data_IF_158189484187
#
_entry.id   IF_158189484187
#
_cell.length_a   1.000
_cell.length_b   1.000
_cell.length_c   1.000
_cell.angle_alpha   90.00
_cell.angle_beta   90.00
_cell.angle_gamma   90.00
#
_symmetry.space_group_name_H-M   'P 1'
#
loop_
_entity.id
_entity.type
_entity.pdbx_description
1 polymer ?
#
# COMPACT_ATOMS: atom_id res chain seq x y z
N UNK A 1 7.32 17.02 -13.72
CA UNK A 1 6.68 17.04 -12.60
C UNK A 1 7.75 16.39 -11.51
N UNK A 2 7.67 16.89 -10.12
CA UNK A 2 8.94 16.38 -9.17
C UNK A 2 7.32 15.60 -8.44
N UNK A 3 7.70 14.25 -8.03
CA UNK A 3 7.03 13.69 -7.37
C UNK A 3 7.50 14.27 -5.50
N UNK A 4 6.21 13.77 -5.16
CA UNK A 4 6.76 14.47 -3.42
C UNK A 4 7.42 13.12 -2.85
N UNK A 5 7.99 13.90 -1.49
CA UNK A 5 8.81 13.35 -0.40
C UNK A 5 7.91 11.98 0.27
N UNK A 6 8.04 10.75 -0.28
CA UNK A 6 7.38 9.33 -0.08
C UNK A 6 7.74 9.31 1.69
N UNK A 7 8.74 9.71 1.64
CA UNK A 7 9.70 9.66 3.32
C UNK A 7 8.09 10.35 4.13
N UNK A 8 7.76 10.65 4.25
CA UNK A 8 6.90 11.57 4.86
C UNK A 8 5.42 11.43 5.15
N UNK A 9 5.68 10.11 4.51
CA UNK A 9 3.87 9.40 4.07
C UNK A 9 4.04 7.90 4.99
N UNK A 10 5.70 7.28 5.51
CA UNK A 10 5.96 6.41 6.29
C UNK A 10 5.35 6.59 7.41
N UNK A 11 4.58 5.53 8.17
CA UNK A 11 3.98 5.64 9.60
C UNK A 11 2.89 7.24 9.74
N UNK A 12 2.38 7.40 8.75
CA UNK A 12 1.56 8.73 8.81
C UNK A 12 0.32 7.64 8.83
N UNK A 13 -0.66 8.19 9.09
CA UNK A 13 -2.08 8.02 9.22
C UNK A 13 -2.25 8.26 7.65
N UNK A 14 -3.38 7.13 7.00
CA UNK A 14 -3.98 7.40 5.89
C UNK A 14 -4.00 8.26 5.40
N UNK A 15 -5.35 9.20 6.55
CA UNK A 15 -5.76 11.08 6.61
C UNK A 15 -5.04 11.46 5.82
N UNK A 16 -3.82 11.27 5.92
CA UNK A 16 -2.13 12.16 5.65
C UNK A 16 -2.07 12.35 3.79
N UNK A 17 -2.42 10.88 3.52
CA UNK A 17 -2.03 10.68 1.97
C UNK A 17 -3.52 11.49 1.10
N UNK A 18 -4.66 11.32 2.00
CA UNK A 18 -5.91 11.88 1.66
C UNK A 18 -5.92 13.43 1.06
N UNK A 19 -5.26 14.22 2.50
CA UNK A 19 -5.05 15.32 2.42
C UNK A 19 -4.41 16.06 1.22
N UNK A 20 -2.72 15.00 1.11
CA UNK A 20 -1.62 15.24 -0.03
C UNK A 20 -2.57 15.08 -1.62
N UNK A 21 -3.05 14.15 -1.79
CA UNK A 21 -3.41 13.72 -2.85
C UNK A 21 -4.80 13.74 -3.40
N UNK A 22 -5.47 13.74 -2.45
CA UNK A 22 -6.97 13.80 -2.83
C UNK A 22 -7.76 12.42 -2.25
N UNK A 23 -9.14 12.27 -2.95
CA UNK A 23 -9.80 11.04 -2.27
C UNK A 23 -9.03 10.36 -2.91
N UNK A 24 -8.98 8.35 -2.37
CA UNK A 24 -8.23 7.28 -3.30
C UNK A 24 -9.00 7.13 -4.47
N UNK A 25 -8.60 6.48 -5.50
CA UNK A 25 -9.04 5.93 -6.19
C UNK A 25 -9.50 4.64 -5.98
N UNK A 26 -9.30 3.81 -5.13
CA UNK A 26 -9.84 2.64 -4.48
C UNK A 26 -9.08 2.35 -3.57
N UNK A 27 -9.79 1.28 -2.17
CA UNK A 27 -9.06 0.39 -1.00
C UNK A 27 -9.87 -0.43 -1.19
N UNK A 28 -8.96 -1.75 -1.24
CA UNK A 28 -8.87 -3.44 -1.24
C UNK A 28 -8.37 -3.82 0.39
N UNK A 29 -8.27 -4.83 0.29
CA UNK A 29 -7.51 -6.00 1.43
C UNK A 29 -7.48 -6.95 0.56
N UNK A 30 -6.00 -7.68 0.71
CA UNK A 30 -5.77 -8.73 -0.36
C UNK A 30 -4.96 -9.73 1.31
N UNK A 31 -4.53 -10.93 0.48
CA UNK A 31 -3.53 -11.50 1.15
C UNK A 31 -2.26 -11.27 1.54
N UNK A 32 -2.13 -10.03 0.84
CA UNK A 32 -0.49 -9.13 1.01
C UNK A 32 -0.62 -7.72 1.73
N UNK A 33 -2.10 -7.55 2.29
CA UNK A 33 -2.09 -6.39 3.16
C UNK A 33 -3.31 -5.73 2.57
N UNK A 34 -3.25 -4.82 3.51
CA UNK A 34 -4.42 -3.19 2.93
C UNK A 34 -3.62 -2.65 2.00
N UNK A 35 -4.34 -2.28 0.37
CA UNK A 35 -3.94 -1.65 -0.59
C UNK A 35 -5.04 -0.24 -0.49
N UNK A 36 -4.75 1.33 -0.65
CA UNK A 36 -5.31 2.10 -1.09
C UNK A 36 -4.35 3.28 -2.10
N UNK A 37 -5.55 3.29 -3.10
CA UNK A 37 -4.66 3.64 -4.80
C UNK A 37 -5.46 5.05 -5.00
N UNK A 38 -3.70 6.30 -5.20
CA UNK A 38 -4.36 6.71 -5.15
C UNK A 38 -4.03 7.56 -6.43
N UNK A 39 -4.47 8.03 -7.48
CA UNK A 39 -3.80 8.04 -9.03
C UNK A 39 -4.39 9.63 -9.52
N UNK A 40 -3.31 10.17 -10.29
CA UNK A 40 -3.33 11.52 -10.60
C UNK A 40 -3.01 11.72 -11.98
N UNK A 41 -3.50 11.78 -13.26
CA UNK A 41 -3.45 11.16 -14.52
C UNK A 41 -3.16 9.85 -14.88
N UNK A 42 -1.61 10.12 -15.36
CA UNK A 42 -0.91 8.13 -15.36
C UNK A 42 0.46 8.35 -14.34
N UNK A 43 0.09 9.20 -13.37
CA UNK A 43 0.65 9.09 -11.76
C UNK A 43 -0.13 7.99 -11.00
N UNK A 44 0.49 6.77 -10.29
CA UNK A 44 -0.18 6.30 -9.16
C UNK A 44 0.69 6.19 -8.29
N UNK A 45 0.11 6.18 -7.23
CA UNK A 45 0.46 5.86 -5.59
C UNK A 45 -0.46 4.77 -4.52
N UNK A 46 0.47 3.57 -4.75
CA UNK A 46 -0.35 2.75 -3.72
C UNK A 46 0.44 2.25 -2.73
N UNK A 47 -0.73 2.90 -1.44
CA UNK A 47 -0.60 3.10 -0.19
C UNK A 47 -0.53 1.61 0.33
N UNK A 48 0.34 0.64 1.22
CA UNK A 48 0.22 -0.50 2.00
C UNK A 48 -0.22 0.48 3.45
N UNK A 49 -1.45 -0.02 3.96
CA UNK A 49 -1.55 0.15 5.82
C UNK A 49 -1.95 -0.71 6.23
N UNK A 50 -1.60 -0.80 7.46
CA UNK A 50 -2.12 -1.51 8.65
C UNK A 50 -3.45 -1.78 8.99
N UNK A 51 -4.12 -2.37 10.08
CA UNK A 51 -5.40 -2.54 10.98
C UNK A 51 -5.68 -1.21 11.57
N UNK A 52 -4.87 -0.69 11.85
CA UNK A 52 -4.85 0.94 12.42
C UNK A 52 -5.26 2.21 11.35
N UNK A 53 -4.85 1.66 10.00
CA UNK A 53 -4.72 3.04 9.15
C UNK A 53 -3.45 3.78 8.78
N UNK A 54 -2.30 2.98 9.47
CA UNK A 54 -1.35 3.47 9.05
C UNK A 54 -0.42 3.34 8.00
N UNK A 55 0.67 3.92 7.30
CA UNK A 55 1.10 3.91 6.43
C UNK A 55 2.17 2.63 6.12
N UNK A 56 2.83 1.57 5.85
CA UNK A 56 3.70 1.05 6.25
C UNK A 56 4.53 0.67 4.74
N UNK A 57 4.05 0.91 3.78
CA UNK A 57 5.03 1.37 2.73
C UNK A 57 4.06 1.77 1.19
N UNK A 58 4.96 2.43 0.10
CA UNK A 58 4.21 3.22 -0.30
C UNK A 58 4.97 2.75 -2.28
N UNK A 59 4.27 2.03 -3.17
CA UNK A 59 4.55 2.22 -4.42
C UNK A 59 3.95 3.37 -4.89
N UNK A 60 5.20 3.89 -5.84
CA UNK A 60 4.85 4.83 -6.49
C UNK A 60 5.55 4.38 -7.98
N UNK A 61 4.56 4.50 -9.01
CA UNK A 61 4.78 4.69 -10.11
C UNK A 61 4.36 6.13 -11.18
N UNK A 62 5.34 6.81 -12.19
CA UNK A 62 4.98 7.72 -12.17
C UNK A 62 5.32 7.86 -13.85
N UNK A 63 4.87 9.16 -14.81
CA UNK A 63 5.24 8.85 -15.66
C UNK A 63 6.34 9.01 -15.96
N UNK A 64 7.23 8.49 -17.52
CA UNK A 64 8.36 8.30 -18.06
C UNK A 64 8.79 10.02 -17.92
N UNK A 65 9.98 10.29 -17.72
CA UNK A 65 10.63 11.64 -17.33
C UNK A 65 10.19 12.04 -16.10
N UNK A 66 9.88 11.87 -15.03
CA UNK A 66 9.28 12.31 -13.97
C UNK A 66 10.52 12.57 -12.94
N UNK A 67 10.99 13.35 -11.90
CA UNK A 67 12.07 13.34 -11.28
C UNK A 67 11.67 13.10 -10.41
N UNK A 68 12.16 12.34 -9.46
CA UNK A 68 11.92 11.66 -7.85
C UNK A 68 13.86 11.92 -7.15
N UNK A 69 13.85 12.16 -6.31
CA UNK A 69 14.35 12.51 -5.24
C UNK A 69 14.80 11.61 -4.02
N UNK A 70 15.31 10.31 -4.18
CA UNK A 70 15.11 9.01 -3.03
C UNK A 70 15.68 9.41 -1.88
N UNK A 71 15.99 9.64 -0.84
CA UNK A 71 16.36 9.79 0.30
C UNK A 71 16.84 8.70 0.90
N UNK A 72 18.30 8.29 1.43
CA UNK A 72 18.82 7.20 1.57
C UNK A 72 19.25 7.87 3.33
N UNK A 73 19.92 6.38 4.05
CA UNK A 73 20.53 6.94 5.08
C UNK A 73 22.06 7.85 5.34
N UNK A 74 22.16 8.32 3.82
CA UNK A 74 23.67 9.05 3.99
C UNK A 74 22.98 10.86 4.32
N UNK A 75 21.54 10.69 4.19
CA UNK A 75 21.22 11.98 4.34
C UNK A 75 20.85 12.91 3.28
N UNK A 76 21.59 11.99 1.88
CA UNK A 76 21.41 13.33 0.47
C UNK A 76 20.16 12.31 -0.47
N UNK A 77 19.69 13.31 -0.95
CA UNK A 77 18.62 13.10 -1.82
C UNK A 77 19.22 12.79 -3.45
N UNK A 78 18.84 11.27 -3.75
CA UNK A 78 19.47 10.96 -4.89
C UNK A 78 18.45 10.90 -6.15
N UNK A 79 19.20 11.71 -7.09
CA UNK A 79 17.93 12.17 -8.60
C UNK A 79 17.92 10.45 -9.00
N UNK A 80 16.46 10.40 -9.73
CA UNK A 80 16.53 9.63 -10.37
C UNK A 80 15.02 9.75 -11.05
N UNK A 81 15.19 9.19 -12.11
CA UNK A 81 14.16 9.23 -13.17
C UNK A 81 13.09 8.10 -14.17
N UNK A 82 11.93 8.05 -13.74
CA UNK A 82 11.36 7.49 -13.94
C UNK A 82 11.25 6.91 -15.57
N UNK A 83 11.64 6.06 -16.41
CA UNK A 83 11.65 5.60 -17.64
C UNK A 83 12.53 6.08 -18.33
N UNK A 84 13.70 6.34 -17.61
CA UNK A 84 14.86 6.78 -18.23
C UNK A 84 16.06 6.27 -17.07
N UNK A 85 16.33 6.33 -15.95
CA UNK A 85 17.64 5.61 -15.28
C UNK A 85 17.14 4.28 -15.10
N UNK A 86 18.52 3.59 -15.57
CA UNK A 86 18.82 2.36 -15.52
C UNK A 86 19.38 1.50 -14.21
N UNK A 87 18.65 0.12 -14.19
CA UNK A 87 19.48 -0.42 -12.72
C UNK A 87 20.95 -0.07 -12.41
N UNK A 88 21.71 0.48 -13.15
CA UNK A 88 23.15 0.39 -13.00
C UNK A 88 23.45 2.23 -12.84
N UNK A 89 23.08 3.18 -13.45
CA UNK A 89 22.55 4.36 -13.33
C UNK A 89 22.03 4.86 -12.15
N UNK A 90 20.88 3.83 -11.30
CA UNK A 90 20.71 4.12 -9.79
C UNK A 90 21.56 3.38 -9.03
N UNK A 91 22.35 2.36 -9.27
CA UNK A 91 23.62 2.65 -8.11
C UNK A 91 24.87 2.94 -8.16
N UNK A 92 25.10 4.03 -9.26
CA UNK A 92 26.31 4.85 -9.28
C UNK A 92 25.60 6.08 -8.60
N UNK A 93 23.94 6.41 -8.64
CA UNK A 93 23.46 7.53 -8.37
C UNK A 93 23.15 7.43 -6.65
N UNK A 94 23.01 6.05 -6.42
CA UNK A 94 23.00 6.24 -4.71
C UNK A 94 24.32 5.52 -4.61
N UNK A 95 25.17 5.92 -5.10
CA UNK A 95 26.79 5.59 -3.98
C UNK A 95 26.55 4.03 -2.73
N UNK A 96 25.56 3.41 -3.39
CA UNK A 96 25.44 2.31 -2.16
C UNK A 96 25.16 0.89 -2.90
N UNK A 97 25.11 -0.18 -2.85
CA UNK A 97 25.10 -1.49 -3.20
C UNK A 97 24.02 -1.87 -3.00
N UNK A 98 23.15 -2.07 -3.72
CA UNK A 98 21.93 -3.20 -3.33
C UNK A 98 22.39 -4.60 -2.20
N UNK A 99 21.28 -3.88 -0.67
CA UNK A 99 21.65 -5.21 0.06
C UNK A 99 20.98 -6.77 -0.90
N UNK A 100 19.87 -6.17 -2.04
CA UNK A 100 19.32 -7.16 -1.97
C UNK A 100 19.15 -7.13 -3.52
N UNK A 101 19.33 -7.95 -4.71
CA UNK A 101 18.87 -7.73 -6.36
C UNK A 101 17.88 -9.51 -6.57
N UNK A 102 16.99 -8.62 -7.32
CA UNK A 102 15.69 -9.89 -8.23
C UNK A 102 16.33 -9.22 -9.59
N UNK A 103 16.00 -10.16 -10.57
CA UNK A 103 15.62 -9.40 -12.01
C UNK A 103 15.36 -8.43 -12.56
N UNK A 104 14.29 -7.57 -11.42
CA UNK A 104 13.60 -6.67 -12.26
C UNK A 104 13.78 -5.45 -11.00
N UNK A 105 14.40 -5.79 -9.97
CA UNK A 105 14.26 -4.67 -8.56
C UNK A 105 15.50 -5.09 -7.93
N UNK A 106 15.91 -4.06 -7.02
CA UNK A 106 16.87 -3.63 -6.32
C UNK A 106 16.64 -3.08 -4.86
N UNK A 107 16.89 -3.65 -3.84
CA UNK A 107 16.60 -3.45 -2.54
C UNK A 107 17.90 -2.49 -2.09
N UNK A 108 17.38 -1.31 -1.51
CA UNK A 108 19.00 -0.09 -0.40
C UNK A 108 18.44 0.22 0.73
N UNK A 109 19.07 -0.33 1.43
CA UNK A 109 18.55 0.30 3.03
C UNK A 109 18.56 2.10 2.61
N UNK A 110 17.58 2.24 3.26
CA UNK A 110 17.33 3.38 3.11
C UNK A 110 17.25 4.33 4.48
N UNK A 111 17.11 3.66 5.83
CA UNK A 111 17.22 3.82 7.47
C UNK A 111 17.15 2.72 8.03
N UNK A 112 17.50 2.86 9.29
CA UNK A 112 17.67 1.57 10.76
C UNK A 112 16.47 1.03 10.05
N UNK A 113 14.97 1.30 9.72
CA UNK A 113 13.15 0.93 10.10
C UNK A 113 13.20 0.50 8.38
N UNK A 114 13.61 1.31 7.47
CA UNK A 114 12.98 0.85 6.15
C UNK A 114 13.79 1.08 5.05
N UNK A 115 13.45 0.44 3.75
CA UNK A 115 14.17 -0.22 2.98
C UNK A 115 13.65 0.69 1.59
N UNK A 116 14.45 1.10 0.53
CA UNK A 116 13.94 1.96 -0.78
C UNK A 116 14.09 0.35 -1.67
N UNK A 117 12.91 0.10 -2.40
CA UNK A 117 13.06 -1.11 -3.51
C UNK A 117 12.55 -0.24 -4.78
N UNK A 118 14.11 -0.59 -5.98
CA UNK A 118 13.84 0.06 -7.38
C UNK A 118 13.20 -1.12 -8.01
N UNK A 119 11.98 -0.74 -8.93
CA UNK A 119 11.71 -1.80 -9.88
C UNK A 119 12.15 -1.31 -11.05
N UNK A 120 12.04 -2.00 -12.06
CA UNK A 120 12.87 -1.99 -13.22
C UNK A 120 11.66 -2.31 -14.61
N UNK A 121 11.46 -2.27 -15.52
CA UNK A 121 10.69 -2.69 -16.70
C UNK A 121 11.63 -3.51 -17.14
N UNK A 122 11.06 -4.71 -17.57
CA UNK A 122 11.29 -5.79 -17.61
C UNK A 122 11.98 -5.61 -19.40
N UNK A 123 11.36 -4.92 -20.12
CA UNK A 123 11.64 -4.89 -21.52
C UNK A 123 12.48 -3.48 -21.88
N UNK A 124 12.42 -2.42 -20.70
CA UNK A 124 13.50 -1.23 -21.40
C UNK A 124 14.24 -1.25 -20.26
N UNK A 125 13.99 -2.36 -19.23
CA UNK A 125 15.39 -2.05 -18.39
C UNK A 125 15.61 -0.28 -17.63
N UNK A 126 14.30 0.40 -17.47
CA UNK A 126 14.33 1.39 -16.88
C UNK A 126 13.76 1.47 -15.99
N UNK A 127 13.84 2.56 -14.82
CA UNK A 127 13.06 2.59 -13.54
C UNK A 127 11.56 3.02 -13.97
N UNK A 128 10.57 1.84 -13.50
CA UNK A 128 9.21 1.81 -13.42
C UNK A 128 8.68 2.13 -12.03
N UNK A 129 8.88 1.76 -10.84
CA UNK A 129 8.42 1.54 -9.97
C UNK A 129 9.53 1.76 -8.54
N UNK A 130 8.95 3.00 -7.69
CA UNK A 130 9.91 2.97 -6.22
C UNK A 130 9.01 2.86 -5.16
N UNK A 131 9.25 1.65 -4.46
CA UNK A 131 8.98 1.40 -3.23
C UNK A 131 9.59 1.55 -2.09
N UNK A 132 8.79 2.06 -1.17
CA UNK A 132 9.26 2.81 -0.03
C UNK A 132 8.95 2.19 1.22
N UNK A 133 9.39 1.53 2.01
CA UNK A 133 8.58 0.80 3.16
C UNK A 133 9.43 0.17 4.53
N UNK A 134 8.59 -0.04 5.48
CA UNK A 134 9.38 -0.87 6.56
C UNK A 134 9.96 -2.31 5.81
N UNK A 135 10.98 -3.12 6.75
CA UNK A 135 11.23 -4.28 5.98
C UNK A 135 10.24 -5.44 6.26
N UNK A 136 9.51 -5.33 7.29
CA UNK A 136 8.59 -6.41 7.69
C UNK A 136 7.42 -6.55 6.45
N UNK A 137 7.09 -5.45 6.09
CA UNK A 137 6.33 -5.17 4.87
C UNK A 137 6.59 -5.86 3.59
N UNK A 138 8.01 -5.20 3.53
CA UNK A 138 8.55 -5.41 2.33
C UNK A 138 8.89 -6.93 2.08
N UNK A 139 9.44 -7.70 3.02
CA UNK A 139 9.04 -8.94 3.45
C UNK A 139 8.21 -9.44 3.07
N UNK A 140 6.54 -9.19 3.31
CA UNK A 140 5.52 -9.87 2.81
C UNK A 140 5.37 -9.83 1.40
N UNK A 141 5.74 -8.48 0.72
CA UNK A 141 5.43 -8.35 -0.65
C UNK A 141 6.55 -9.33 -1.40
N UNK A 142 7.72 -9.43 -0.54
CA UNK A 142 8.29 -10.41 -1.85
C UNK A 142 9.61 -9.35 -1.88
N UNK A 143 10.04 -8.54 -1.91
CA UNK A 143 11.14 -7.41 -2.46
C UNK A 143 11.88 -8.22 -1.22
N UNK A 144 11.96 -8.15 -0.04
CA UNK A 144 13.17 -8.89 0.78
C UNK A 144 13.16 -10.02 1.09
N UNK A 145 14.35 -10.52 1.71
CA UNK A 145 14.75 -12.07 1.85
C UNK A 145 14.92 -11.90 3.16
N UNK A 146 14.01 -12.68 3.56
CA UNK A 146 14.38 -13.42 4.86
C UNK A 146 15.81 -13.96 5.03
N UNK A 147 16.92 -13.38 6.31
CA UNK A 147 17.88 -13.81 6.46
C UNK A 147 17.83 -15.25 7.14
N UNK A 148 16.99 -15.75 7.83
CA UNK A 148 16.42 -16.63 8.54
C UNK A 148 15.98 -17.87 7.11
N UNK A 149 16.78 -18.79 7.67
CA UNK A 149 16.14 -20.05 6.57
C UNK A 149 14.35 -20.29 7.26
N UNK A 150 13.35 -20.48 6.07
CA UNK A 150 11.99 -20.14 5.77
C UNK A 150 11.19 -20.60 7.00
N UNK A 151 11.29 -19.94 8.06
CA UNK A 151 9.92 -20.32 9.27
C UNK A 151 8.76 -20.00 8.23
N UNK A 152 8.06 -21.40 8.35
CA UNK A 152 7.04 -21.99 7.47
C UNK A 152 6.03 -20.51 7.48
N UNK A 153 6.19 -19.73 6.52
CA UNK A 153 5.01 -18.94 6.14
C UNK A 153 3.86 -19.38 6.11
N UNK A 154 2.60 -19.57 7.61
CA UNK A 154 1.82 -19.91 7.73
C UNK A 154 0.83 -19.34 6.29
N UNK A 155 0.29 -19.63 5.62
CA UNK A 155 -0.22 -18.90 4.55
C UNK A 155 -1.96 -18.36 5.50
N UNK A 156 -1.52 -16.95 5.29
CA UNK A 156 -2.75 -16.18 5.72
C UNK A 156 -3.30 -15.80 4.75
N UNK A 157 -4.61 -15.77 4.63
CA UNK A 157 -6.18 -15.50 3.90
C UNK A 157 -7.04 -14.40 3.91
N UNK A 158 -7.19 -13.09 3.53
CA UNK A 158 -8.04 -12.25 3.64
C UNK A 158 -9.68 -12.86 3.84
N UNK A 159 -10.22 -11.84 4.52
CA UNK A 159 -11.67 -12.03 4.61
C UNK A 159 -12.03 -11.83 2.99
N UNK A 160 -12.94 -12.38 2.77
CA UNK A 160 -13.79 -12.31 1.26
C UNK A 160 -15.40 -11.65 1.75
N UNK A 161 -15.61 -10.62 1.25
CA UNK A 161 -17.20 -10.41 1.36
C UNK A 161 -18.04 -11.42 0.46
N UNK A 162 -19.16 -12.04 1.16
CA UNK A 162 -20.06 -12.53 0.50
C UNK A 162 -21.21 -12.07 0.12
N UNK A 163 -21.80 -11.23 1.06
CA UNK A 163 -23.16 -10.40 1.31
C UNK A 163 -22.70 -8.97 1.28
N UNK A 164 -23.36 -8.49 1.17
CA UNK A 164 -23.32 -6.50 1.24
C UNK A 164 -24.48 -6.37 1.42
N UNK A 165 -24.87 -5.38 2.36
CA UNK A 165 -26.26 -5.17 2.97
C UNK A 165 -26.68 -3.11 1.97
N UNK A 166 -24.83 -2.89 1.12
CA UNK A 166 -25.06 -1.81 0.65
C UNK A 166 -25.36 -2.25 -0.95
N UNK A 167 -26.07 -1.51 -2.01
CA UNK A 167 -25.63 -1.91 -3.25
C UNK A 167 -24.19 -1.01 -3.66
N UNK A 168 -23.88 -1.16 -4.96
CA UNK A 168 -22.19 -1.25 -5.49
C UNK A 168 -23.03 0.37 -6.21
N UNK A 169 -22.62 1.63 -5.64
CA UNK A 169 -22.54 2.87 -6.43
C UNK A 169 -21.57 3.08 -7.29
N UNK A 170 -21.84 4.00 -7.90
CA UNK A 170 -20.64 4.54 -8.75
C UNK A 170 -20.31 6.09 -8.85
N UNK A 171 -20.62 6.77 -7.96
CA UNK A 171 -20.32 7.68 -7.31
C UNK A 171 -18.77 8.23 -7.44
N UNK A 172 -18.74 9.77 -7.58
CA UNK A 172 -17.64 10.53 -7.52
C UNK A 172 -16.76 10.50 -6.15
N UNK A 173 -17.87 10.48 -5.45
CA UNK A 173 -17.46 10.56 -3.22
C UNK A 173 -17.34 8.87 -3.49
N UNK A 174 -16.44 8.67 -2.32
CA UNK A 174 -16.49 7.49 -1.35
C UNK A 174 -15.93 7.39 -0.34
N UNK A 175 -16.31 6.74 0.86
CA UNK A 175 -15.67 6.72 2.08
C UNK A 175 -15.29 5.48 2.23
N UNK A 176 -13.92 5.02 3.45
CA UNK A 176 -12.97 4.09 3.24
C UNK A 176 -13.50 3.92 4.82
N UNK A 177 -13.93 2.67 4.38
CA UNK A 177 -14.16 2.02 6.37
C UNK A 177 -13.46 0.80 6.64
N UNK A 178 -12.76 0.89 7.92
CA UNK A 178 -12.12 -0.40 8.56
C UNK A 178 -13.33 -0.94 9.36
N UNK A 179 -13.04 -2.04 9.04
CA UNK A 179 -14.12 -3.13 9.68
C UNK A 179 -13.28 -4.24 10.64
N UNK A 180 -13.33 -4.73 11.51
CA UNK A 180 -13.08 -6.26 12.33
C UNK A 180 -13.89 -7.33 11.95
N UNK A 181 -13.49 -8.10 11.52
CA UNK A 181 -14.67 -9.35 11.54
C UNK A 181 -13.69 -10.16 12.13
N UNK A 182 -14.70 -10.85 12.61
CA UNK A 182 -14.12 -12.21 13.76
C UNK A 182 -14.26 -13.53 12.95
N UNK A 183 -13.93 -14.26 13.73
CA UNK A 183 -13.58 -15.82 13.19
C UNK A 183 -15.32 -16.69 12.39
N UNK A 184 -15.86 -15.95 12.67
CA UNK A 184 -17.25 -16.45 11.95
C UNK A 184 -17.84 -15.57 10.76
N UNK A 185 -16.78 -14.46 10.51
CA UNK A 185 -17.16 -13.66 9.48
C UNK A 185 -18.43 -12.74 9.56
N UNK A 186 -18.78 -12.21 11.04
CA UNK A 186 -19.38 -11.43 11.29
C UNK A 186 -18.71 -9.97 11.32
N UNK A 187 -19.05 -8.95 11.15
CA UNK A 187 -18.47 -7.69 11.30
C UNK A 187 -18.94 -6.91 12.78
N UNK A 188 -18.05 -7.00 13.38
CA UNK A 188 -17.67 -6.72 15.29
C UNK A 188 -17.53 -5.20 15.27
N UNK A 189 -16.51 -4.27 14.03
CA UNK A 189 -16.30 -2.84 14.87
C UNK A 189 -16.46 -2.31 13.44
N UNK A 190 -16.93 -1.01 13.02
CA UNK A 190 -16.68 -0.27 11.78
C UNK A 190 -16.30 1.21 12.13
N UNK A 191 -14.88 1.33 11.59
CA UNK A 191 -14.86 2.97 11.61
C UNK A 191 -14.15 3.60 10.53
N UNK A 192 -15.03 4.74 10.19
CA UNK A 192 -14.27 5.44 8.72
C UNK A 192 -12.78 5.98 9.23
N UNK A 193 -12.01 5.54 7.75
CA UNK A 193 -10.58 5.93 7.95
C UNK A 193 -10.86 7.24 7.00
N UNK A 194 -11.42 7.09 5.74
CA UNK A 194 -11.34 7.85 5.16
C UNK A 194 -13.14 8.76 4.53
N UNK A 195 -13.13 9.59 5.63
CA UNK A 195 -14.85 10.93 5.15
C UNK A 195 -15.12 10.91 3.31
N UNK A 196 -16.17 10.40 3.07
CA UNK A 196 -16.59 11.13 1.95
C UNK A 196 -16.50 12.54 2.00
N UNK A 197 -16.72 13.52 2.79
CA UNK A 197 -17.23 14.74 3.03
C UNK A 197 -18.56 14.79 2.94
N UNK A 198 -19.60 13.95 3.16
CA UNK A 198 -21.23 13.57 3.28
C UNK A 198 -21.26 12.86 4.86
N UNK A 199 -21.20 13.65 6.04
CA UNK A 199 -21.35 12.72 6.84
C UNK A 199 -22.44 11.54 7.24
N UNK A 200 -23.75 11.92 6.32
CA UNK A 200 -25.04 11.35 6.54
C UNK A 200 -24.43 10.02 5.86
N UNK A 201 -24.02 10.38 4.44
CA UNK A 201 -23.54 9.12 3.60
C UNK A 201 -22.71 8.39 4.59
N UNK A 202 -21.52 8.96 4.94
CA UNK A 202 -20.41 8.34 6.17
C UNK A 202 -21.36 7.12 6.99
N UNK A 203 -22.33 8.34 7.82
CA UNK A 203 -22.90 7.25 8.76
C UNK A 203 -24.33 6.23 8.42
N UNK A 204 -24.51 6.28 7.01
CA UNK A 204 -25.40 5.20 6.00
C UNK A 204 -24.10 4.15 6.17
N UNK A 205 -23.57 4.82 5.65
CA UNK A 205 -22.43 3.72 4.94
C UNK A 205 -21.85 2.39 6.13
N UNK A 206 -21.20 3.41 7.19
CA UNK A 206 -21.22 2.04 8.71
C UNK A 206 -22.23 1.59 9.30
N UNK A 207 -23.67 1.67 9.57
CA UNK A 207 -25.02 1.08 9.39
C UNK A 207 -25.35 0.01 8.84
N UNK A 208 -24.78 -0.07 7.38
CA UNK A 208 -24.98 -0.62 6.55
C UNK A 208 -23.85 -1.85 6.48
N UNK A 209 -21.98 -1.57 6.57
CA UNK A 209 -20.99 -2.32 6.45
C UNK A 209 -20.94 -3.53 7.62
N UNK A 210 -21.72 -2.70 9.04
CA UNK A 210 -22.62 -3.67 9.71
C UNK A 210 -22.61 -5.12 9.84
N UNK A 211 -23.88 -4.83 8.74
CA UNK A 211 -24.99 -6.48 8.15
C UNK A 211 -23.98 -7.09 7.20
N UNK A 212 -22.87 -6.62 6.84
CA UNK A 212 -21.81 -7.52 5.85
C UNK A 212 -21.57 -8.82 6.29
N UNK A 213 -21.38 -9.71 5.69
CA UNK A 213 -20.91 -10.99 5.84
C UNK A 213 -20.09 -11.26 4.70
N UNK A 214 -19.18 -11.88 5.45
CA UNK A 214 -17.69 -12.11 5.43
C UNK A 214 -17.44 -14.01 5.44
N UNK A 215 -16.59 -14.16 4.59
CA UNK A 215 -15.74 -15.80 4.35
C UNK A 215 -14.59 -14.96 5.50
N UNK A 216 -14.48 -15.67 6.82
CA UNK A 216 -13.45 -15.13 7.47
C UNK A 216 -11.66 -15.41 7.20
N UNK A 217 -11.13 -14.75 7.96
CA UNK A 217 -9.41 -14.71 7.40
C UNK A 217 -9.29 -16.17 8.19
N UNK A 218 -8.25 -16.66 7.03
CA UNK A 218 -7.75 -17.54 7.97
C UNK A 218 -6.05 -17.84 7.39
N UNK A 219 -5.89 -18.63 8.81
CA UNK A 219 -3.96 -18.22 9.09
C UNK A 219 -4.14 -20.28 8.70
N UNK A 220 -3.07 -21.04 8.24
CA UNK A 220 -2.94 -22.10 7.91
C UNK A 220 -4.18 -23.64 7.84
N UNK A 221 -5.41 -22.39 7.20
CA UNK A 221 -6.44 -22.62 7.01
C UNK A 221 -7.69 -22.92 8.32
N UNK A 222 -6.97 -21.85 9.23
CA UNK A 222 -8.10 -22.13 10.76
C UNK A 222 -8.53 -20.52 10.12
N UNK A 223 -9.59 -20.26 10.90
CA UNK A 223 -10.26 -19.03 10.82
C UNK A 223 -9.76 -18.38 11.95
N UNK A 224 -9.80 -16.95 11.34
CA UNK A 224 -8.88 -16.16 12.98
C UNK A 224 -9.92 -14.68 12.34
N UNK A 225 -10.14 -13.66 13.38
CA UNK A 225 -10.22 -12.30 12.97
C UNK A 225 -9.58 -11.65 12.36
N UNK A 226 -9.68 -10.81 11.77
CA UNK A 226 -8.96 -9.90 10.89
C UNK A 226 -9.56 -8.43 10.99
N UNK A 227 -8.60 -7.76 10.56
CA UNK A 227 -9.04 -6.45 9.90
C UNK A 227 -9.25 -6.12 8.07
N UNK A 228 -10.53 -5.62 7.74
CA UNK A 228 -10.68 -5.65 6.09
C UNK A 228 -10.57 -3.62 6.36
N UNK A 229 -10.26 -3.90 4.77
CA UNK A 229 -10.66 -1.94 4.08
C UNK A 229 -11.68 -2.32 3.27
N UNK A 230 -12.99 -1.35 3.21
CA UNK A 230 -13.74 -1.42 2.30
C UNK A 230 -14.23 0.29 2.05
N UNK A 231 -14.26 0.06 0.78
CA UNK A 231 -14.19 1.61 -0.15
C UNK A 231 -15.92 1.40 -0.38
N UNK A 232 -16.83 2.55 -0.18
CA UNK A 232 -17.92 2.51 -0.36
C UNK A 232 -18.40 3.79 -0.96
N UNK A 233 -18.98 3.43 -2.51
CA UNK A 233 -18.75 4.42 -3.10
C UNK A 233 -20.67 4.95 -2.97
N UNK A 234 -20.95 6.49 -3.18
CA UNK A 234 -22.40 7.16 -3.27
C UNK A 234 -22.95 7.35 -4.58
#
# INVERSE_FOLDING_TARGET
>A
MTAPPVERLLHAPLLALVQAYGPPQSARTGDDGSHVVFADGSARIDAIVDDAGDVHAVDLAFPAGTHYALGLDDGAAHPLVFGSTTSLAARDALAADAETEGGDFRVFKRDAASDAVLVFDAATHTLSHVVVGDRATLLRLGYVRSPIPATPVFPFRAPVLQHSALAAGNGARATVLQLDVDRLGAVQRVRVVVPSGDAAFDEAAVRAARADVYAPATLSGRPIGAGVLREVRH
#
